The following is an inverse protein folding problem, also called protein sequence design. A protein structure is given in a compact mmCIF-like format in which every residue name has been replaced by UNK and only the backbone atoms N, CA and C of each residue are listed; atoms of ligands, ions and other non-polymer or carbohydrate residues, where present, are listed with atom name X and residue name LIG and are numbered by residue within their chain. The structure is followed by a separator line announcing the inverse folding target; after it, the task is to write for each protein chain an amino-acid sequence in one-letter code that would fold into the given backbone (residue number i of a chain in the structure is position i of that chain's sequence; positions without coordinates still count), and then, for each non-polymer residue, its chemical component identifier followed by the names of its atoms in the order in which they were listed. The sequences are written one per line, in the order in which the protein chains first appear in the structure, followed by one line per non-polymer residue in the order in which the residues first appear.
data_IF_761766214819
#
_entry.id   IF_761766214819
#
_cell.length_a   1.000
_cell.length_b   1.000
_cell.length_c   1.000
_cell.angle_alpha   90.00
_cell.angle_beta   90.00
_cell.angle_gamma   90.00
#
_symmetry.space_group_name_H-M   'P 1'
#
loop_
_entity.id
_entity.type
_entity.pdbx_description
1 polymer ?
#
# COMPACT_ATOMS: atom_id res chain seq x y z
N UNK A 1 -5.02 -14.22 -14.75
CA UNK A 1 -4.96 -14.66 -13.26
C UNK A 1 -5.85 -14.99 -13.18
N UNK A 2 -5.17 -16.45 -12.37
CA UNK A 2 -5.93 -17.79 -11.83
C UNK A 2 -7.11 -17.51 -11.00
N UNK A 3 -8.31 -17.36 -11.44
CA UNK A 3 -9.46 -17.03 -10.37
C UNK A 3 -9.51 -18.89 -9.21
N UNK A 4 -10.02 -18.37 -8.53
CA UNK A 4 -10.18 -19.61 -7.16
C UNK A 4 -11.46 -20.68 -7.75
N UNK A 5 -11.78 -20.49 -8.83
CA UNK A 5 -12.32 -21.45 -9.88
C UNK A 5 -10.97 -22.27 -10.31
N UNK A 6 -10.39 -21.53 -11.18
CA UNK A 6 -9.30 -22.53 -11.56
C UNK A 6 -8.34 -23.03 -10.79
N UNK A 7 -8.21 -22.54 -9.81
CA UNK A 7 -7.29 -23.22 -8.20
C UNK A 7 -8.43 -24.16 -7.85
N UNK A 8 -9.50 -24.22 -7.96
CA UNK A 8 -10.65 -25.59 -7.54
C UNK A 8 -10.06 -26.97 -8.56
N UNK A 9 -10.00 -26.85 -9.85
CA UNK A 9 -9.87 -27.53 -10.70
C UNK A 9 -8.74 -28.00 -10.71
N UNK A 10 -7.76 -27.20 -10.20
CA UNK A 10 -6.21 -27.38 -10.44
C UNK A 10 -5.37 -27.83 -9.25
N UNK A 11 -6.56 -28.48 -8.08
CA UNK A 11 -6.27 -28.34 -7.06
C UNK A 11 -4.80 -29.45 -7.00
N UNK A 12 -3.19 -28.69 -6.14
CA UNK A 12 -2.39 -29.65 -5.70
C UNK A 12 -1.56 -29.67 -7.25
N UNK A 13 -1.70 -29.27 -8.28
CA UNK A 13 -1.03 -29.65 -9.41
C UNK A 13 -0.18 -28.20 -10.07
N UNK A 14 -0.12 -26.96 -9.50
CA UNK A 14 0.45 -26.18 -9.68
C UNK A 14 0.56 -25.03 -8.82
N UNK A 15 1.97 -24.30 -9.84
CA UNK A 15 2.70 -23.47 -8.53
C UNK A 15 1.86 -22.05 -9.38
N UNK A 16 1.75 -21.56 -8.26
CA UNK A 16 0.88 -20.41 -8.20
C UNK A 16 2.17 -19.24 -8.61
N UNK A 17 2.64 -17.87 -9.22
CA UNK A 17 3.24 -16.84 -8.87
C UNK A 17 2.36 -15.85 -9.35
N UNK A 18 2.61 -14.91 -8.33
CA UNK A 18 1.96 -13.44 -8.15
C UNK A 18 3.32 -12.51 -9.13
N UNK A 19 2.62 -11.78 -9.77
CA UNK A 19 3.23 -10.76 -10.53
C UNK A 19 2.69 -9.20 -9.97
N UNK A 20 3.56 -8.50 -9.53
CA UNK A 20 2.79 -7.24 -9.57
C UNK A 20 3.99 -6.15 -10.71
N UNK A 21 3.26 -4.78 -10.56
CA UNK A 21 3.94 -4.05 -11.84
C UNK A 21 5.18 -3.67 -10.99
N UNK A 22 5.75 -3.67 -12.44
CA UNK A 22 7.48 -3.03 -12.30
C UNK A 22 7.90 -2.79 -10.87
N UNK A 23 8.93 -3.16 -9.91
CA UNK A 23 9.60 -2.95 -9.31
C UNK A 23 10.41 -0.89 -9.42
N UNK A 24 10.28 -0.16 -8.54
CA UNK A 24 11.30 1.15 -9.02
C UNK A 24 12.47 1.03 -9.66
N UNK A 25 13.66 -0.51 -8.61
CA UNK A 25 14.47 -1.04 -9.65
C UNK A 25 14.33 -1.26 -10.88
N UNK A 26 13.43 -2.38 -11.22
CA UNK A 26 12.96 -2.68 -12.62
C UNK A 26 12.16 -1.62 -13.44
N UNK A 27 11.51 -0.62 -12.95
CA UNK A 27 12.08 0.65 -13.86
C UNK A 27 13.23 1.39 -13.95
N UNK A 28 13.76 1.59 -13.18
CA UNK A 28 15.31 2.10 -13.66
C UNK A 28 16.05 1.52 -14.27
N UNK A 29 16.02 -0.18 -14.70
CA UNK A 29 16.61 -0.59 -14.99
C UNK A 29 16.19 -0.71 -16.82
N UNK A 30 14.98 -0.36 -16.95
CA UNK A 30 14.43 -0.32 -17.92
C UNK A 30 14.59 1.30 -18.79
N UNK A 31 14.74 2.02 -18.25
CA UNK A 31 15.48 3.26 -18.14
C UNK A 31 16.97 3.39 -18.62
N UNK A 32 17.82 2.23 -18.24
CA UNK A 32 18.95 2.11 -18.48
C UNK A 32 19.46 3.16 -17.26
N UNK A 33 18.87 3.46 -16.38
CA UNK A 33 19.39 4.17 -15.00
C UNK A 33 20.14 3.64 -14.12
N UNK A 34 21.22 3.40 -13.56
CA UNK A 34 21.86 3.06 -12.76
C UNK A 34 21.92 4.30 -11.34
N UNK A 35 21.09 3.99 -10.49
CA UNK A 35 21.02 4.87 -9.15
C UNK A 35 22.99 4.55 -8.47
N UNK A 36 23.47 3.58 -8.22
CA UNK A 36 25.10 3.58 -7.75
C UNK A 36 25.77 4.68 -8.43
N UNK A 37 25.47 4.68 -9.70
CA UNK A 37 26.32 5.55 -10.26
C UNK A 37 26.36 7.58 -10.51
N UNK A 38 27.82 7.84 -9.86
CA UNK A 38 26.80 9.11 -9.22
C UNK A 38 26.19 10.56 -10.71
N UNK A 39 27.05 10.03 -11.31
CA UNK A 39 26.65 11.01 -12.90
C UNK A 39 24.90 10.48 -13.07
N UNK A 40 24.71 9.80 -12.38
CA UNK A 40 23.04 9.35 -12.96
C UNK A 40 22.30 9.12 -11.75
N UNK A 41 22.77 10.13 -10.62
CA UNK A 41 22.33 10.31 -9.79
C UNK A 41 20.61 10.99 -9.49
N UNK A 42 20.88 12.03 -10.39
CA UNK A 42 19.99 12.93 -10.38
C UNK A 42 18.79 12.40 -11.31
N UNK A 43 18.91 11.67 -12.11
CA UNK A 43 18.58 10.85 -13.20
C UNK A 43 17.57 9.80 -12.02
N UNK A 44 18.19 9.35 -11.62
CA UNK A 44 17.68 8.17 -10.54
C UNK A 44 16.62 8.72 -9.65
N UNK A 45 16.85 9.89 -9.34
CA UNK A 45 15.93 10.74 -8.38
C UNK A 45 14.74 11.22 -9.26
N UNK A 46 14.63 11.90 -10.09
CA UNK A 46 13.71 11.91 -11.52
C UNK A 46 12.91 11.11 -11.59
N UNK A 47 13.39 9.69 -11.96
CA UNK A 47 12.49 7.94 -12.09
C UNK A 47 12.29 8.11 -10.68
N UNK A 48 12.83 8.16 -10.24
CA UNK A 48 12.10 7.95 -8.71
C UNK A 48 10.50 8.34 -8.42
N UNK A 49 10.47 10.22 -8.72
CA UNK A 49 9.41 10.57 -8.29
C UNK A 49 8.53 10.39 -9.50
N UNK A 50 8.83 10.15 -10.74
CA UNK A 50 8.12 9.60 -12.04
C UNK A 50 7.39 8.68 -11.20
N UNK A 51 7.82 7.33 -10.84
CA UNK A 51 7.50 6.00 -10.27
C UNK A 51 6.42 6.04 -9.18
N UNK A 52 6.90 7.14 -8.53
CA UNK A 52 6.11 7.34 -7.35
C UNK A 52 4.76 7.96 -7.43
N UNK A 53 4.53 8.71 -8.70
CA UNK A 53 3.72 9.30 -8.91
C UNK A 53 2.70 8.46 -9.87
N UNK A 54 3.06 8.23 -11.06
CA UNK A 54 2.36 7.18 -12.19
C UNK A 54 2.93 5.55 -12.17
N UNK A 55 3.33 5.19 -11.38
CA UNK A 55 3.10 3.51 -11.10
C UNK A 55 4.40 3.17 -11.83
N UNK A 56 4.24 1.42 -11.87
CA UNK A 56 5.24 0.68 -12.22
C UNK A 56 4.66 -0.08 -13.82
N UNK A 57 3.41 -0.14 -14.02
CA UNK A 57 2.93 -0.74 -15.13
C UNK A 57 3.70 -0.65 -16.66
N UNK A 58 4.11 -1.57 -17.32
CA UNK A 58 4.80 -1.70 -18.45
C UNK A 58 4.39 -0.65 -18.87
N UNK A 59 3.41 -1.05 -19.46
CA UNK A 59 2.82 -0.03 -20.77
C UNK A 59 2.61 1.30 -20.58
N UNK A 60 2.60 1.92 -19.42
CA UNK A 60 2.68 3.14 -19.02
C UNK A 60 3.82 3.97 -18.56
N UNK A 61 4.90 2.89 -18.49
CA UNK A 61 6.24 3.19 -18.25
C UNK A 61 6.96 3.70 -19.89
N UNK A 62 6.55 2.64 -20.02
CA UNK A 62 6.72 2.68 -22.34
C UNK A 62 6.32 3.91 -22.89
N UNK A 63 5.29 4.47 -22.15
CA UNK A 63 4.28 5.58 -22.93
C UNK A 63 3.60 6.44 -21.81
N UNK A 64 4.45 7.37 -21.17
CA UNK A 64 3.73 7.85 -20.17
C UNK A 64 2.26 8.82 -20.76
N UNK A 65 2.38 9.38 -21.96
CA UNK A 65 1.38 10.22 -22.06
C UNK A 65 -0.48 9.52 -21.96
N UNK A 66 -0.19 8.19 -22.13
CA UNK A 66 -1.39 7.20 -22.32
C UNK A 66 -1.45 6.78 -20.25
N UNK A 67 -1.16 6.95 -19.54
CA UNK A 67 -1.25 6.26 -18.37
C UNK A 67 -2.49 7.23 -17.75
N UNK A 68 -3.06 7.72 -17.92
CA UNK A 68 -4.12 8.56 -17.72
C UNK A 68 -5.27 7.27 -18.19
N UNK A 69 -5.32 7.01 -19.65
CA UNK A 69 -6.04 6.86 -20.12
C UNK A 69 -6.26 5.54 -20.58
N UNK A 70 -5.18 4.79 -20.31
CA UNK A 70 -4.94 2.99 -20.06
C UNK A 70 -5.31 2.87 -18.79
N UNK A 71 -4.75 3.47 -17.68
CA UNK A 71 -5.38 3.18 -16.31
C UNK A 71 -6.63 3.23 -15.77
N UNK A 72 -7.03 4.32 -16.75
CA UNK A 72 -9.24 4.43 -16.40
C UNK A 72 -9.71 3.45 -16.98
N UNK A 73 -9.61 2.97 -18.20
CA UNK A 73 -9.56 1.59 -19.26
C UNK A 73 -9.21 0.67 -18.63
N UNK A 74 -8.34 0.42 -17.86
CA UNK A 74 -7.95 -0.82 -17.27
C UNK A 74 -8.38 -1.43 -15.91
N UNK A 75 -8.98 0.20 -15.21
CA UNK A 75 -9.81 0.18 -14.16
C UNK A 75 -11.41 -0.13 -14.22
N UNK A 76 -12.33 0.39 -15.45
CA UNK A 76 -12.90 -0.19 -15.77
C UNK A 76 -13.23 -1.80 -15.93
N UNK A 77 -11.88 -2.23 -16.97
CA UNK A 77 -12.08 -3.11 -17.37
C UNK A 77 -11.86 -4.50 -15.83
N UNK A 78 -11.05 -4.04 -15.15
CA UNK A 78 -11.32 -4.81 -13.89
C UNK A 78 -12.60 -4.58 -13.53
N UNK A 79 -13.25 -4.18 -12.86
CA UNK A 79 -14.72 -4.00 -12.47
C UNK A 79 -15.66 -4.57 -13.27
N UNK A 80 -15.42 -4.34 -14.26
CA UNK A 80 -16.49 -4.57 -15.21
C UNK A 80 -16.57 -6.49 -15.49
N UNK A 81 -15.08 -6.81 -15.83
CA UNK A 81 -15.19 -8.08 -16.52
C UNK A 81 -14.33 -9.08 -15.03
N UNK A 82 -13.74 -8.31 -14.50
CA UNK A 82 -12.85 -9.95 -13.53
C UNK A 82 -13.91 -9.72 -12.13
N UNK A 83 -14.57 -8.54 -11.95
CA UNK A 83 -15.46 -8.41 -10.78
C UNK A 83 -16.84 -8.35 -10.94
N UNK A 84 -17.20 -7.64 -11.32
CA UNK A 84 -18.97 -7.48 -11.44
C UNK A 84 -19.79 -8.68 -12.53
N UNK A 85 -18.86 -9.05 -13.67
CA UNK A 85 -19.49 -10.50 -14.01
C UNK A 85 -19.48 -11.97 -13.46
N UNK A 86 -17.93 -11.90 -12.74
CA UNK A 86 -17.56 -13.11 -12.18
C UNK A 86 -18.20 -13.48 -11.21
N UNK A 87 -18.84 -12.03 -10.37
CA UNK A 87 -19.29 -12.72 -8.78
C UNK A 87 -20.97 -12.32 -8.68
N UNK A 88 -21.39 -11.79 -10.30
CA UNK A 88 -22.59 -11.51 -10.82
C UNK A 88 -23.08 -10.59 -10.09
N UNK A 89 -22.39 -9.50 -10.06
CA UNK A 89 -22.86 -8.28 -8.84
C UNK A 89 -24.42 -8.08 -9.92
N UNK A 90 -25.24 -7.45 -8.97
CA UNK A 90 -26.52 -6.82 -9.41
C UNK A 90 -26.36 -5.66 -9.94
N UNK A 91 -25.57 -4.64 -8.64
CA UNK A 91 -25.61 -3.39 -8.55
C UNK A 91 -24.23 -2.63 -8.61
N UNK A 92 -23.80 -2.75 -9.79
CA UNK A 92 -22.32 -2.47 -10.56
C UNK A 92 -21.94 -0.87 -10.08
N UNK A 93 -23.24 -0.54 -9.74
CA UNK A 93 -22.77 1.00 -9.43
C UNK A 93 -22.81 1.47 -8.56
N UNK A 94 -22.92 0.66 -7.21
CA UNK A 94 -22.36 0.40 -5.91
C UNK A 94 -21.02 0.07 -5.64
N UNK A 95 -20.42 -0.91 -6.33
CA UNK A 95 -19.10 -1.77 -6.52
C UNK A 95 -18.41 -0.59 -7.04
N UNK A 96 -18.52 0.28 -8.33
CA UNK A 96 -18.19 1.01 -8.74
C UNK A 96 -17.53 2.13 -7.82
N UNK A 97 -18.50 2.65 -7.19
CA UNK A 97 -18.80 3.85 -5.82
C UNK A 97 -17.56 3.79 -5.28
N UNK A 98 -17.69 1.97 -4.50
CA UNK A 98 -16.97 1.92 -3.71
C UNK A 98 -15.58 1.87 -3.94
N UNK A 99 -15.27 1.17 -5.31
CA UNK A 99 -13.72 1.31 -5.97
C UNK A 99 -12.77 2.45 -6.04
N UNK A 100 -14.05 3.49 -6.70
CA UNK A 100 -13.20 4.98 -6.96
C UNK A 100 -12.86 5.43 -5.39
N UNK A 101 -14.73 5.32 -4.00
CA UNK A 101 -13.67 5.58 -2.70
C UNK A 101 -13.15 5.04 -2.10
N UNK A 102 -12.91 3.93 -2.08
CA UNK A 102 -10.89 2.85 -1.99
C UNK A 102 -10.14 3.61 -2.29
N UNK A 103 -9.79 4.18 -3.91
CA UNK A 103 -8.92 4.69 -4.41
C UNK A 103 -8.85 5.91 -4.08
N UNK A 104 -9.72 6.89 -3.44
CA UNK A 104 -9.52 8.61 -2.91
C UNK A 104 -9.01 8.68 -1.32
N UNK A 105 -9.38 7.11 -0.84
CA UNK A 105 -9.12 7.08 0.52
C UNK A 105 -7.61 6.10 1.07
N UNK A 106 -7.18 5.44 -0.40
CA UNK A 106 -6.18 4.77 0.04
C UNK A 106 -4.81 5.14 1.32
N UNK A 107 -4.22 4.47 1.91
CA UNK A 107 -3.47 4.13 2.83
C UNK A 107 -4.51 4.91 4.64
N UNK A 108 -5.40 4.67 4.22
CA UNK A 108 -6.48 5.23 5.40
C UNK A 108 -7.25 4.16 5.78
N UNK A 109 -7.31 3.90 7.15
CA UNK A 109 -7.96 2.63 8.06
C UNK A 109 -9.44 3.16 7.87
N UNK A 110 -9.95 2.24 6.91
CA UNK A 110 -11.66 2.18 6.60
C UNK A 110 -12.41 0.79 7.87
N UNK A 111 -13.11 0.89 7.64
CA UNK A 111 -13.89 -0.36 8.09
C UNK A 111 -15.39 -0.91 7.18
N UNK A 112 -15.94 -1.27 7.16
CA UNK A 112 -17.02 -2.08 6.47
C UNK A 112 -18.91 -1.33 6.83
N UNK A 113 -18.93 -1.10 8.11
CA UNK A 113 -19.75 -0.30 8.50
C UNK A 113 -19.55 1.18 7.95
N UNK A 114 -18.15 1.87 8.15
CA UNK A 114 -18.07 3.48 7.20
C UNK A 114 -18.39 3.49 6.41
N UNK A 115 -18.24 2.67 5.60
CA UNK A 115 -18.63 2.29 3.89
C UNK A 115 -19.61 2.34 3.46
N UNK A 116 -19.97 1.32 4.06
CA UNK A 116 -21.63 0.91 4.11
C UNK A 116 -22.64 1.97 4.51
N UNK A 117 -22.15 3.31 5.40
CA UNK A 117 -22.75 4.42 5.85
C UNK A 117 -22.95 5.80 5.18
N UNK A 118 -21.57 5.72 4.71
CA UNK A 118 -20.84 6.79 3.79
C UNK A 118 -21.50 6.60 2.31
N UNK A 119 -21.47 5.46 1.98
CA UNK A 119 -21.85 5.05 0.48
C UNK A 119 -23.09 4.40 0.38
N UNK A 120 -23.99 4.90 1.43
CA UNK A 120 -25.55 3.99 1.25
C UNK A 120 -25.63 2.83 0.46
N UNK A 121 -24.71 1.65 1.00
CA UNK A 121 -25.21 0.81 0.32
C UNK A 121 -25.65 -0.71 0.93
N UNK A 122 -26.42 -1.40 0.68
CA UNK A 122 -27.45 -2.04 1.19
C UNK A 122 -27.09 -3.04 2.54
N UNK A 123 -26.29 -2.97 2.88
CA UNK A 123 -25.65 -3.75 3.86
C UNK A 123 -23.93 -3.72 4.50
N UNK A 124 -23.76 -4.55 5.23
CA UNK A 124 -22.92 -4.24 5.65
C UNK A 124 -21.46 -5.55 4.87
N UNK A 125 -22.33 -6.60 5.21
CA UNK A 125 -22.72 -8.28 4.35
C UNK A 125 -22.10 -7.72 3.30
N UNK A 126 -22.85 -6.76 2.25
CA UNK A 126 -22.72 -6.55 0.91
C UNK A 126 -21.58 -5.67 0.89
N UNK A 127 -21.23 -4.87 1.68
CA UNK A 127 -19.96 -3.88 1.69
C UNK A 127 -18.61 -4.86 1.55
N UNK A 128 -18.81 -5.98 2.52
CA UNK A 128 -17.74 -6.71 2.72
C UNK A 128 -17.17 -7.66 1.66
N UNK A 129 -17.91 -8.42 0.76
CA UNK A 129 -18.23 -9.23 -0.20
C UNK A 129 -17.89 -7.93 -1.55
N UNK A 130 -18.06 -7.25 -1.44
CA UNK A 130 -17.69 -6.12 -2.30
C UNK A 130 -16.18 -5.87 -2.28
N UNK A 131 -15.39 -5.67 -1.24
CA UNK A 131 -14.05 -5.76 -0.58
C UNK A 131 -13.28 -6.65 -0.85
N UNK A 132 -14.08 -8.12 -0.59
CA UNK A 132 -13.20 -9.03 -1.15
C UNK A 132 -13.17 -9.21 -2.46
N UNK A 133 -14.35 -9.10 -3.34
CA UNK A 133 -14.19 -9.21 -4.77
C UNK A 133 -13.65 -8.56 -5.40
N UNK A 134 -13.16 -7.00 -4.51
CA UNK A 134 -11.59 -5.86 -5.47
C UNK A 134 -10.66 -6.28 -4.88
N UNK A 135 -10.28 -6.95 -4.18
CA UNK A 135 -9.08 -7.60 -3.30
C UNK A 135 -8.18 -8.88 -4.58
N UNK A 136 -9.54 -9.62 -5.16
CA UNK A 136 -9.35 -10.90 -6.01
C UNK A 136 -8.37 -10.50 -6.79
N UNK A 137 -8.83 -9.65 -7.44
CA UNK A 137 -7.74 -9.61 -8.94
C UNK A 137 -6.83 -8.85 -8.75
N UNK A 138 -6.18 -8.06 -7.13
CA UNK A 138 -5.45 -7.38 -6.73
C UNK A 138 -5.27 -6.06 -6.70
N UNK A 139 -6.63 -5.79 -7.04
CA UNK A 139 -6.60 -4.29 -7.23
C UNK A 139 -6.23 -3.38 -6.14
N UNK A 140 -7.13 -3.94 -4.82
CA UNK A 140 -6.94 -3.47 -3.46
C UNK A 140 -6.40 -4.46 -2.65
N UNK A 141 -5.52 -4.00 -1.62
CA UNK A 141 -5.05 -4.94 -0.85
C UNK A 141 -5.60 -4.07 1.07
N UNK A 142 -5.62 -4.80 1.58
CA UNK A 142 -6.47 -4.74 2.87
C UNK A 142 -5.26 -4.88 4.15
N UNK A 143 -4.88 -4.04 4.89
CA UNK A 143 -3.81 -4.54 6.08
C UNK A 143 -4.64 -4.06 7.09
N UNK A 144 -4.56 -5.38 7.64
CA UNK A 144 -5.06 -4.91 9.09
C UNK A 144 -4.24 -4.42 9.76
N UNK A 145 -4.93 -4.11 11.28
CA UNK A 145 -4.89 -3.37 12.52
C UNK A 145 -3.88 -4.39 13.37
N UNK A 146 -2.66 -4.57 13.37
CA UNK A 146 -1.91 -5.62 14.83
C UNK A 146 -2.06 -5.05 15.88
N UNK A 147 -2.80 -6.89 16.54
CA UNK A 147 -3.17 -7.17 17.81
C UNK A 147 -2.85 -8.38 18.00
N UNK A 148 -2.46 -8.76 19.42
CA UNK A 148 -1.79 -10.08 19.61
C UNK A 148 -3.79 -10.75 19.81
N UNK A 149 -4.51 -10.12 19.88
CA UNK A 149 -5.84 -11.09 19.72
C UNK A 149 -6.54 -11.25 18.39
N UNK A 150 -6.98 -12.31 17.82
CA UNK A 150 -7.05 -12.22 16.75
C UNK A 150 -8.53 -11.61 16.74
N UNK A 151 -9.60 -11.92 17.89
CA UNK A 151 -11.13 -11.02 17.20
C UNK A 151 -10.75 -9.73 17.46
N UNK A 152 -9.77 -9.15 18.18
CA UNK A 152 -9.80 -8.02 18.00
C UNK A 152 -9.19 -7.33 16.67
N UNK A 153 -8.70 -7.97 15.84
CA UNK A 153 -7.80 -7.49 14.76
C UNK A 153 -9.03 -7.54 13.83
N UNK A 154 -9.92 -8.78 13.91
CA UNK A 154 -10.81 -8.58 12.46
C UNK A 154 -11.75 -7.83 12.91
N UNK A 155 -12.15 -7.05 13.97
CA UNK A 155 -12.85 -5.93 13.88
C UNK A 155 -12.17 -4.71 13.99
N UNK A 156 -10.80 -3.99 14.03
CA UNK A 156 -10.14 -3.15 13.89
C UNK A 156 -10.21 -2.88 12.33
N UNK A 157 -10.88 -1.39 11.80
CA UNK A 157 -10.80 -0.89 10.32
C UNK A 157 -9.31 -1.36 9.98
N UNK A 158 -8.91 -1.68 8.72
CA UNK A 158 -8.36 -1.89 7.89
C UNK A 158 -7.40 -1.08 7.04
N UNK A 159 -6.23 -0.77 6.80
CA UNK A 159 -5.69 0.63 5.84
C UNK A 159 -6.03 -0.49 4.62
N UNK A 160 -6.62 0.53 4.16
CA UNK A 160 -6.39 0.25 2.05
C UNK A 160 -5.50 0.28 1.61
N UNK A 161 -4.63 -0.20 0.49
CA UNK A 161 -3.46 0.02 -0.10
C UNK A 161 -3.76 -0.29 -1.77
N UNK A 162 -3.19 -0.10 -2.68
CA UNK A 162 -3.59 -0.26 -4.44
C UNK A 162 -2.83 -0.75 -4.63
N UNK A 163 -2.62 -1.59 -6.03
CA UNK A 163 -1.40 -1.87 -6.24
C UNK A 163 -0.68 -0.55 -6.94
N UNK A 164 -1.08 -0.14 -7.62
CA UNK A 164 -0.03 0.48 -8.32
C UNK A 164 -0.43 2.00 -8.03
N UNK A 165 -0.07 3.03 -7.86
CA UNK A 165 -0.32 4.71 -7.52
C UNK A 165 -1.02 5.17 -9.16
N UNK A 166 -0.56 4.71 -9.77
CA UNK A 166 -1.01 5.24 -11.33
C UNK A 166 -2.39 5.08 -11.45
N UNK A 167 -3.28 3.55 -10.67
CA UNK A 167 -4.82 4.39 -10.72
C UNK A 167 -4.90 5.48 -9.54
N UNK A 168 -4.04 5.87 -8.64
CA UNK A 168 -5.25 6.49 -7.99
C UNK A 168 -5.35 8.10 -8.83
N UNK A 169 -3.75 8.50 -9.27
CA UNK A 169 -3.52 9.59 -10.52
C UNK A 169 -4.61 9.24 -11.76
N UNK A 170 -5.12 8.79 -11.89
CA UNK A 170 -6.19 8.43 -13.65
C UNK A 170 -7.23 8.40 -13.04
N UNK A 171 -7.83 8.00 -12.02
CA UNK A 171 -8.97 7.45 -11.45
C UNK A 171 -9.78 8.46 -10.34
N UNK A 172 -8.81 8.68 -9.57
CA UNK A 172 -9.33 9.26 -8.40
C UNK A 172 -9.80 10.98 -8.08
N UNK A 173 -11.22 11.21 -7.73
CA UNK A 173 -11.67 12.11 -8.15
C UNK A 173 -10.75 13.21 -6.60
N UNK A 174 -10.13 14.61 -6.77
CA UNK A 174 -10.09 15.70 -6.32
C UNK A 174 -8.90 15.49 -5.42
N UNK A 175 -7.71 14.55 -5.82
CA UNK A 175 -6.39 14.67 -4.90
C UNK A 175 -5.80 15.67 -5.31
N UNK A 176 -5.56 16.76 -3.86
CA UNK A 176 -4.62 17.23 -3.49
C UNK A 176 -3.35 16.34 -3.72
N UNK A 177 -2.27 16.68 -4.34
CA UNK A 177 -1.07 15.57 -4.51
C UNK A 177 -0.90 15.37 -3.14
N UNK A 178 -1.22 14.29 -2.46
CA UNK A 178 -0.81 13.81 -1.29
C UNK A 178 0.72 12.66 -1.18
N UNK A 179 1.85 13.27 -1.58
CA UNK A 179 3.21 12.61 -1.54
C UNK A 179 3.31 11.56 -0.65
N UNK A 180 2.80 11.81 0.40
CA UNK A 180 2.80 10.67 1.51
C UNK A 180 2.58 9.84 1.26
N UNK A 181 1.10 9.94 1.07
CA UNK A 181 0.63 8.70 0.71
C UNK A 181 0.55 7.83 -0.29
N UNK A 182 1.23 8.79 -1.13
CA UNK A 182 2.00 7.93 -2.44
C UNK A 182 3.10 6.99 -2.29
N UNK A 183 4.18 7.77 -1.34
CA UNK A 183 5.05 7.08 -0.80
C UNK A 183 5.16 5.96 -0.17
N UNK A 184 3.58 6.09 1.11
CA UNK A 184 3.56 4.69 1.51
C UNK A 184 2.91 3.92 0.87
N UNK A 185 2.24 3.69 0.54
CA UNK A 185 1.37 2.75 -1.00
C UNK A 185 2.70 2.16 -1.65
N UNK A 186 3.80 2.94 -2.23
CA UNK A 186 4.86 2.16 -2.51
C UNK A 186 5.89 1.42 -1.75
N UNK A 187 6.01 1.91 -0.35
CA UNK A 187 6.54 1.01 0.72
C UNK A 187 5.64 -0.56 0.78
N UNK A 188 4.24 -0.07 1.14
CA UNK A 188 3.80 -1.19 1.16
C UNK A 188 3.79 -2.10 -0.25
N UNK A 189 3.61 -1.53 -1.47
CA UNK A 189 4.17 -2.77 -2.38
C UNK A 189 5.51 -3.50 -2.33
N UNK A 190 6.33 -2.70 -2.16
CA UNK A 190 7.53 -3.28 -2.13
C UNK A 190 7.71 -4.58 -0.68
N UNK A 191 6.69 -3.70 0.32
CA UNK A 191 7.11 -4.83 1.23
C UNK A 191 5.97 -6.35 0.57
N UNK A 192 5.12 -6.67 -0.43
CA UNK A 192 4.46 -7.23 -0.49
C UNK A 192 5.47 -8.26 -1.70
N UNK A 193 6.34 -7.31 -2.34
CA UNK A 193 7.58 -7.55 -2.88
C UNK A 193 8.60 -8.68 -2.38
N UNK A 194 9.20 -8.13 -1.36
CA UNK A 194 10.00 -9.06 -0.63
C UNK A 194 8.98 -9.91 0.37
N UNK A 195 8.25 -10.79 0.47
CA UNK A 195 7.37 -11.71 0.65
C UNK A 195 6.35 -11.78 1.99
N UNK A 196 6.50 -9.81 2.13
CA UNK A 196 5.54 -9.87 3.39
C UNK A 196 4.30 -10.04 3.45
N UNK A 197 3.16 -10.95 4.03
CA UNK A 197 1.79 -10.97 4.07
C UNK A 197 0.59 -10.22 4.90
N UNK A 198 -0.22 -9.34 4.16
CA UNK A 198 -1.08 -8.47 5.01
C UNK A 198 -1.88 -9.84 5.96
N UNK A 199 -1.82 -9.38 7.31
CA UNK A 199 -2.46 -10.08 8.05
C UNK A 199 -1.85 -11.28 8.49
N UNK A 200 -0.42 -11.56 8.08
CA UNK A 200 0.39 -12.58 8.58
C UNK A 200 1.40 -12.60 9.41
N UNK A 201 2.24 -11.28 8.04
CA UNK A 201 3.44 -11.23 8.61
C UNK A 201 3.61 -9.35 8.32
N UNK A 202 2.71 -8.98 7.87
CA UNK A 202 2.70 -7.45 7.80
C UNK A 202 1.26 -6.95 8.53
N UNK A 203 1.30 -5.71 8.91
CA UNK A 203 0.40 -4.95 9.61
C UNK A 203 0.59 -3.95 9.81
N UNK A 204 -0.25 -2.78 10.04
CA UNK A 204 0.15 -1.18 10.96
C UNK A 204 -0.60 -1.51 12.59
N UNK A 205 -0.37 -0.23 12.80
CA UNK A 205 -0.40 -0.41 14.23
C UNK A 205 -1.24 0.69 14.83
N UNK A 206 -1.65 0.90 15.94
CA UNK A 206 -2.20 2.30 16.81
C UNK A 206 -1.62 1.92 18.07
N UNK A 207 -0.95 2.76 18.92
CA UNK A 207 -0.57 2.79 20.41
C UNK A 207 -1.37 3.26 21.22
N UNK A 208 -1.47 2.89 22.36
CA UNK A 208 -2.49 3.22 23.30
C UNK A 208 -2.78 4.35 23.13
N UNK A 209 -1.78 5.65 22.99
CA UNK A 209 -2.69 7.31 22.79
C UNK A 209 -2.63 7.72 21.42
N UNK A 210 -3.15 6.26 20.77
CA UNK A 210 -3.44 6.37 18.98
C UNK A 210 -2.75 7.36 17.97
N UNK A 211 -1.81 6.79 18.29
CA UNK A 211 -0.89 7.43 17.45
C UNK A 211 -0.62 5.91 16.53
N UNK A 212 -0.77 6.36 15.27
CA UNK A 212 -0.47 5.23 13.93
C UNK A 212 1.07 5.17 13.98
N UNK A 213 1.34 3.90 13.21
CA UNK A 213 2.43 3.25 12.66
C UNK A 213 2.24 2.72 11.83
N UNK A 214 2.78 3.44 10.24
CA UNK A 214 2.23 2.33 9.03
C UNK A 214 2.84 1.22 8.95
N UNK A 215 3.78 0.08 9.35
CA UNK A 215 4.11 -0.83 9.04
C UNK A 215 4.43 -1.17 10.62
N UNK A 216 4.56 -2.56 10.67
CA UNK A 216 4.48 -3.92 11.03
C UNK A 216 4.80 -4.99 10.56
N UNK A 217 6.34 -5.22 10.66
CA UNK A 217 6.33 -6.88 10.35
C UNK A 217 6.76 -7.56 11.42
N UNK A 218 6.44 -8.66 11.25
CA UNK A 218 6.48 -9.93 12.13
C UNK A 218 7.25 -10.95 11.47
N UNK A 219 7.84 -11.83 12.43
CA UNK A 219 8.84 -13.19 11.86
C UNK A 219 8.01 -14.01 13.36
N UNK A 220 7.31 -15.35 12.68
CA UNK A 220 6.95 -15.94 13.93
C UNK A 220 6.18 -15.24 14.88
N UNK A 221 6.09 -15.65 16.19
CA UNK A 221 5.70 -14.92 17.14
C UNK A 221 5.81 -13.54 17.49
N UNK A 222 7.19 -12.81 16.68
CA UNK A 222 7.90 -11.30 17.16
C UNK A 222 8.02 -10.40 16.43
N UNK A 223 7.73 -9.18 16.77
CA UNK A 223 7.83 -8.17 16.14
C UNK A 223 8.96 -8.13 15.62
N UNK A 224 9.54 -7.64 14.39
CA UNK A 224 10.90 -7.52 13.92
C UNK A 224 11.05 -6.19 13.14
N UNK A 225 10.52 -5.36 12.93
CA UNK A 225 10.80 -4.07 12.43
C UNK A 225 9.27 -3.24 12.37
N UNK A 226 9.70 -1.86 13.09
CA UNK A 226 8.84 -0.81 12.58
C UNK A 226 8.90 0.52 11.81
N UNK A 227 7.68 0.37 10.92
CA UNK A 227 8.54 0.95 9.69
C UNK A 227 7.77 2.54 9.97
N UNK A 228 7.82 3.54 9.30
CA UNK A 228 7.06 4.44 9.65
C UNK A 228 7.73 5.12 7.94
N UNK A 229 6.42 5.63 7.00
CA UNK A 229 6.91 6.72 6.10
C UNK A 229 6.52 7.93 6.25
N UNK A 230 7.33 8.79 6.34
CA UNK A 230 7.22 10.32 6.56
C UNK A 230 8.09 10.71 4.51
N UNK A 231 7.20 11.64 4.30
CA UNK A 231 7.77 11.93 2.77
C UNK A 231 8.72 12.86 2.94
N UNK A 232 8.74 14.21 4.17
CA UNK A 232 9.43 14.95 4.90
C UNK A 232 9.63 15.40 6.38
N UNK A 233 10.97 15.03 6.57
CA UNK A 233 10.57 15.31 7.78
C UNK A 233 12.15 16.50 7.94
N UNK A 234 12.05 17.75 7.26
CA UNK A 234 12.17 18.69 7.74
C UNK A 234 11.82 19.81 8.68
N UNK A 235 11.12 19.66 9.20
CA UNK A 235 10.03 19.74 10.18
C UNK A 235 9.85 19.49 11.02
N UNK A 236 10.73 20.23 12.18
CA UNK A 236 10.97 19.93 13.87
C UNK A 236 9.28 18.95 14.15
N UNK A 237 8.58 19.34 14.19
CA UNK A 237 7.22 19.22 14.20
C UNK A 237 6.85 17.50 14.12
N UNK A 238 7.27 17.70 12.97
CA UNK A 238 6.79 16.19 11.78
C UNK A 238 7.56 15.32 12.69
N UNK A 239 9.03 15.60 12.47
CA UNK A 239 9.94 14.63 12.83
C UNK A 239 9.92 14.10 14.21
N UNK A 240 9.77 15.29 15.20
CA UNK A 240 8.89 15.11 16.48
C UNK A 240 7.72 14.39 16.74
N UNK A 241 6.93 14.30 15.89
CA UNK A 241 5.31 13.71 15.87
C UNK A 241 5.78 12.12 15.27
N UNK A 242 6.48 12.01 14.60
CA UNK A 242 6.99 10.45 14.12
C UNK A 242 7.54 9.64 14.67
N UNK A 243 9.08 10.57 15.45
CA UNK A 243 9.74 9.59 16.40
C UNK A 243 9.44 9.00 17.83
N UNK A 244 8.30 9.90 18.26
CA UNK A 244 7.76 10.02 19.48
C UNK A 244 6.39 8.72 19.13
N UNK A 245 6.24 8.18 17.72
CA UNK A 245 4.75 7.64 17.90
C UNK A 245 5.61 6.16 17.24
N UNK A 246 7.01 5.81 16.98
CA UNK A 246 8.11 5.01 16.77
C UNK A 246 8.27 4.57 18.16
N UNK A 247 8.70 5.63 18.90
CA UNK A 247 9.67 5.53 20.46
C UNK A 247 8.27 4.53 21.29
N UNK A 248 7.02 5.24 21.43
CA UNK A 248 6.00 4.47 21.80
C UNK A 248 5.29 3.14 21.60
N UNK A 249 5.63 2.66 20.25
CA UNK A 249 5.35 1.48 19.53
C UNK A 249 6.11 0.25 19.78
N UNK A 250 7.63 1.24 19.60
CA UNK A 250 8.84 0.26 20.19
C UNK A 250 8.35 0.08 22.31
N UNK A 251 8.59 0.65 22.61
CA UNK A 251 7.96 -0.16 23.96
C UNK A 251 6.62 -1.00 24.05
N UNK A 252 5.86 -0.46 23.40
CA UNK A 252 4.48 -1.50 23.96
C UNK A 252 4.37 -3.13 23.17
N UNK A 253 5.75 -3.12 21.66
CA UNK A 253 5.60 -3.94 21.02
C UNK A 253 7.19 -5.01 21.48
N UNK A 254 7.77 -4.30 22.08
CA UNK A 254 9.25 -4.92 22.44
C UNK A 254 10.16 -4.93 21.27
N UNK A 255 10.16 -3.61 20.28
CA UNK A 255 10.94 -3.80 18.95
C UNK A 255 11.76 -2.73 19.19
N UNK A 256 13.13 -2.69 18.50
CA UNK A 256 13.97 -2.03 18.72
C UNK A 256 14.52 -1.22 17.64
N UNK A 257 14.26 -2.06 16.07
CA UNK A 257 14.31 -1.56 14.74
C UNK A 257 13.18 -1.18 14.56
N UNK A 258 13.96 0.19 14.54
CA UNK A 258 13.34 1.73 14.16
C UNK A 258 13.69 1.64 12.91
N UNK A 259 12.80 1.75 11.89
CA UNK A 259 13.11 2.16 10.38
C UNK A 259 11.98 3.46 10.02
N UNK A 260 12.51 4.64 9.64
CA UNK A 260 11.59 5.71 9.00
C UNK A 260 12.39 5.90 7.17
N UNK A 261 11.13 5.91 6.33
CA UNK A 261 11.58 5.37 5.18
C UNK A 261 11.27 7.15 4.84
N UNK A 262 11.73 8.26 4.13
CA UNK A 262 11.83 9.36 3.61
C UNK A 262 11.78 9.54 1.71
N UNK A 263 11.78 10.60 1.57
CA UNK A 263 11.67 10.72 -0.26
C UNK A 263 13.26 11.25 -0.64
N UNK A 264 14.01 12.12 0.74
CA UNK A 264 15.50 12.37 -0.09
C UNK A 264 16.28 12.46 1.40
N UNK A 265 15.74 12.24 2.55
CA UNK A 265 16.80 12.25 3.82
C UNK A 265 17.28 11.27 4.36
N UNK A 266 18.14 11.13 4.49
CA UNK A 266 19.02 9.83 4.96
C UNK A 266 19.80 10.46 6.39
N UNK A 267 19.72 9.58 7.39
CA UNK A 267 20.31 10.02 8.86
C UNK A 267 20.17 8.69 9.60
N UNK A 268 21.26 8.53 10.60
CA UNK A 268 20.97 7.82 11.99
C UNK A 268 20.96 8.83 12.59
N UNK A 269 19.54 9.02 13.53
CA UNK A 269 18.79 9.75 14.55
C UNK A 269 18.85 8.73 16.28
N UNK A 270 19.38 9.47 16.92
CA UNK A 270 19.29 9.15 18.04
C UNK A 270 18.49 9.84 19.57
N UNK A 271 16.87 9.28 19.67
CA UNK A 271 16.11 10.16 20.01
C UNK A 271 15.71 9.08 21.26
N UNK A 272 15.13 10.05 22.26
CA UNK A 272 14.93 9.51 23.57
C UNK A 272 15.22 7.52 24.37
N UNK A 273 16.75 7.79 23.53
CA UNK A 273 17.20 6.91 24.05
C UNK A 273 17.29 5.36 23.10
N UNK A 274 16.62 5.66 21.48
CA UNK A 274 16.12 5.08 20.74
C UNK A 274 17.21 5.25 19.40
N UNK A 275 17.96 4.30 18.58
CA UNK A 275 18.35 4.47 17.73
C UNK A 275 17.61 4.18 16.19
N UNK A 276 17.21 5.11 15.11
CA UNK A 276 16.17 5.30 14.21
C UNK A 276 17.31 5.59 12.76
N UNK A 277 17.07 4.40 12.27
CA UNK A 277 17.87 4.72 10.97
C UNK A 277 16.77 5.20 9.90
N UNK A 278 17.38 6.38 8.88
CA UNK A 278 16.75 7.11 7.97
C UNK A 278 16.84 6.99 6.58
N UNK A 279 16.41 6.45 6.38
CA UNK A 279 16.74 5.87 4.41
C UNK A 279 15.85 6.75 3.28
N UNK A 280 16.15 6.54 2.65
CA UNK A 280 15.16 6.86 0.93
C UNK A 280 14.31 5.70 0.33
N UNK A 281 13.27 6.32 -0.33
CA UNK A 281 12.57 4.51 -0.57
C UNK A 281 13.39 4.27 -1.58
N UNK A 282 14.52 4.75 -2.64
CA UNK A 282 14.98 4.23 -3.60
C UNK A 282 16.37 3.65 -2.61
N UNK A 283 16.34 3.07 -1.68
CA UNK A 283 17.44 2.33 -0.90
C UNK A 283 16.49 1.50 -0.32
N UNK A 284 14.63 1.78 -0.08
CA UNK A 284 14.51 0.74 0.36
C UNK A 284 13.98 -0.30 -0.27
#
# INVERSE_FOLDING_TARGET
MLSSEMATVLTGRYLQIEMLPFSLEETMRWRNVNPNLEEQSAQAVVVADDYMRNGGYPETIQSRNITKSYLSTLFDSILLKDVAKRHKVRNTTDLYNLATYLLSNFCNPISANELATELGLSSVTTTKKFCDYLAEPYLFFYLPRFNNKMKLMKKAPSKVYVVDNGFVQSTAFNLSENLGRLLENQVFVELLRRGYIPGKTLFYYRTRNDKEIDFVTRKGSKVEQLIQVCYDMSSENTRKRELDALVEAAEELHCDNLLVITNSQEEKIEWKNKTFEVITYNKF
#
